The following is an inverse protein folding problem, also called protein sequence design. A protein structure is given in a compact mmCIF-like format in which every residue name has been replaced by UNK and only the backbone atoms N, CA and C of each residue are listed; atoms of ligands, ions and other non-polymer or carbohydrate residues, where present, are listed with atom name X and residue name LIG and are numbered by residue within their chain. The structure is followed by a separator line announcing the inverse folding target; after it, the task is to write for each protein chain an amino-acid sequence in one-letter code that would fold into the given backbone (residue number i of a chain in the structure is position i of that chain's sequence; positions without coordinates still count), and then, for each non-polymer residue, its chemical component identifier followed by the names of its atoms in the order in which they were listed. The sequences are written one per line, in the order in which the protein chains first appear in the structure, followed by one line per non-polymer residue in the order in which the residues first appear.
data_IF_192684315346
#
_entry.id   IF_192684315346
#
_cell.length_a   1.000
_cell.length_b   1.000
_cell.length_c   1.000
_cell.angle_alpha   90.00
_cell.angle_beta   90.00
_cell.angle_gamma   90.00
#
_symmetry.space_group_name_H-M   'P 1'
#
loop_
_entity.id
_entity.type
_entity.pdbx_description
1 polymer ?
#
# COMPACT_ATOMS: atom_id res chain seq x y z
N UNK A 1 1.95 3.24 -51.52
CA UNK A 1 3.21 2.42 -52.10
C UNK A 1 2.94 3.01 -53.78
N UNK A 2 1.99 3.65 -54.19
CA UNK A 2 1.78 3.90 -55.42
C UNK A 2 3.02 5.22 -55.67
N UNK A 3 3.09 6.17 -54.87
CA UNK A 3 3.48 7.75 -55.32
C UNK A 3 5.60 6.88 -54.90
N UNK A 4 5.58 6.56 -53.86
CA UNK A 4 7.10 6.05 -53.58
C UNK A 4 7.35 5.19 -55.00
N UNK A 5 7.12 4.13 -55.91
CA UNK A 5 7.31 3.75 -57.05
C UNK A 5 7.48 4.65 -58.21
N UNK A 6 6.47 5.76 -58.08
CA UNK A 6 6.65 6.72 -59.18
C UNK A 6 7.98 7.41 -59.17
N UNK A 7 8.11 7.90 -57.99
CA UNK A 7 9.27 8.81 -57.44
C UNK A 7 10.78 8.63 -57.77
N UNK A 8 10.55 6.87 -57.14
CA UNK A 8 11.79 6.16 -57.56
C UNK A 8 12.29 6.26 -59.11
N UNK A 9 10.96 5.94 -59.97
CA UNK A 9 11.42 5.52 -61.42
C UNK A 9 11.14 6.52 -62.11
N UNK A 10 10.89 8.28 -61.26
CA UNK A 10 11.50 9.43 -62.21
C UNK A 10 13.06 10.03 -61.71
N UNK A 11 13.19 9.32 -60.60
CA UNK A 11 14.75 9.68 -60.54
C UNK A 11 15.88 9.31 -61.02
N UNK A 12 15.35 7.50 -61.97
CA UNK A 12 16.14 6.82 -62.67
C UNK A 12 16.25 7.71 -63.68
N UNK A 13 14.97 7.65 -64.43
CA UNK A 13 15.04 8.44 -66.07
C UNK A 13 15.50 9.99 -65.64
N UNK A 14 15.58 10.72 -64.89
CA UNK A 14 15.99 11.80 -64.40
C UNK A 14 17.63 11.61 -64.78
N UNK A 15 18.22 10.66 -63.90
CA UNK A 15 19.67 10.32 -63.73
C UNK A 15 20.24 9.82 -65.05
N UNK A 16 19.30 8.68 -65.83
CA UNK A 16 19.94 8.77 -66.94
C UNK A 16 19.69 9.54 -68.14
N UNK A 17 19.02 10.66 -68.39
CA UNK A 17 19.07 11.75 -69.20
C UNK A 17 19.91 12.47 -68.57
N UNK A 18 20.24 12.97 -67.61
CA UNK A 18 20.95 13.82 -67.50
C UNK A 18 22.69 13.06 -67.50
N UNK A 19 22.74 11.84 -67.56
CA UNK A 19 24.49 11.17 -67.89
C UNK A 19 24.55 11.13 -69.54
N UNK A 20 23.29 10.88 -70.16
CA UNK A 20 23.40 10.97 -71.62
C UNK A 20 23.43 12.28 -72.10
N UNK A 21 23.31 13.30 -71.56
CA UNK A 21 22.71 14.99 -71.77
C UNK A 21 24.65 15.05 -71.55
N UNK A 22 25.62 15.05 -70.56
CA UNK A 22 26.44 15.41 -70.20
C UNK A 22 27.31 14.25 -71.06
N UNK A 23 27.24 13.25 -71.43
CA UNK A 23 27.81 12.60 -72.42
C UNK A 23 28.07 13.22 -73.52
N UNK A 24 26.97 13.53 -74.13
CA UNK A 24 26.92 14.12 -75.40
C UNK A 24 27.76 15.70 -75.70
N UNK A 25 26.92 16.38 -74.33
CA UNK A 25 27.92 17.79 -74.35
C UNK A 25 29.14 17.21 -74.44
N UNK A 26 30.08 16.17 -73.82
CA UNK A 26 31.29 15.64 -74.17
C UNK A 26 32.11 15.46 -75.23
N UNK A 27 31.18 14.58 -76.12
CA UNK A 27 31.26 14.18 -77.39
C UNK A 27 31.20 15.41 -78.25
N UNK A 28 30.58 15.57 -78.68
CA UNK A 28 29.59 16.80 -79.51
C UNK A 28 29.31 18.63 -79.98
N UNK A 29 30.11 19.00 -78.12
CA UNK A 29 30.79 20.39 -78.31
C UNK A 29 29.87 21.27 -78.55
N UNK A 30 28.77 21.53 -79.33
CA UNK A 30 28.07 22.62 -79.34
C UNK A 30 26.43 22.27 -80.03
N UNK A 31 25.67 22.04 -79.91
CA UNK A 31 24.48 21.73 -80.69
C UNK A 31 22.98 22.02 -79.57
N UNK A 32 22.20 22.71 -79.91
CA UNK A 32 21.21 23.45 -79.27
C UNK A 32 20.12 22.94 -78.42
N UNK A 33 20.99 22.16 -77.12
CA UNK A 33 20.14 21.48 -76.33
C UNK A 33 19.35 22.38 -75.60
N UNK A 34 19.00 23.53 -75.84
CA UNK A 34 18.13 24.17 -75.04
C UNK A 34 16.65 23.10 -74.76
N UNK A 35 16.05 22.47 -75.78
CA UNK A 35 14.86 21.79 -75.23
C UNK A 35 15.50 20.72 -74.58
N UNK A 36 16.53 20.23 -74.04
CA UNK A 36 16.72 19.32 -73.10
C UNK A 36 16.76 19.69 -71.80
N UNK A 37 17.52 20.76 -71.42
CA UNK A 37 17.86 21.59 -70.29
C UNK A 37 15.87 22.12 -69.69
N UNK A 38 14.70 22.35 -70.93
CA UNK A 38 13.65 22.62 -70.35
C UNK A 38 13.03 21.48 -69.75
N UNK A 39 13.27 20.02 -70.42
CA UNK A 39 12.74 18.84 -69.84
C UNK A 39 12.84 18.32 -68.31
N UNK A 40 14.63 19.23 -68.12
CA UNK A 40 14.73 18.60 -66.59
C UNK A 40 14.79 19.35 -65.52
N UNK A 41 14.14 20.82 -66.23
CA UNK A 41 13.39 21.70 -65.60
C UNK A 41 12.59 21.39 -65.09
N UNK A 42 11.61 21.25 -66.26
CA UNK A 42 10.36 20.39 -65.41
C UNK A 42 9.79 19.41 -64.89
N UNK A 43 11.03 18.31 -65.04
CA UNK A 43 11.20 17.03 -64.09
C UNK A 43 11.61 17.39 -62.84
N UNK A 44 12.16 18.65 -62.49
CA UNK A 44 12.19 19.29 -61.13
C UNK A 44 11.35 19.80 -60.39
N UNK A 45 10.72 20.81 -61.58
CA UNK A 45 9.93 20.96 -60.93
C UNK A 45 8.72 20.30 -60.49
N UNK A 46 8.52 18.81 -61.19
CA UNK A 46 7.55 17.98 -61.13
C UNK A 46 8.21 16.83 -59.76
N UNK A 47 9.44 17.09 -59.65
CA UNK A 47 9.57 16.38 -58.33
C UNK A 47 9.96 17.03 -57.09
N UNK A 48 9.38 18.57 -57.37
CA UNK A 48 9.45 19.31 -56.22
C UNK A 48 7.89 19.64 -55.36
N UNK A 49 6.89 18.91 -56.54
CA UNK A 49 5.65 19.20 -55.83
C UNK A 49 5.31 17.88 -55.46
N UNK A 50 5.88 16.99 -55.45
CA UNK A 50 4.96 15.44 -54.81
C UNK A 50 6.04 15.77 -53.93
N UNK A 51 5.20 15.29 -52.78
CA UNK A 51 5.23 15.28 -51.20
C UNK A 51 6.18 14.57 -51.03
N UNK A 52 7.43 14.48 -49.72
CA UNK A 52 8.44 14.21 -49.84
C UNK A 52 7.61 12.85 -48.42
N UNK A 53 8.44 11.72 -48.97
CA UNK A 53 8.11 10.17 -48.02
C UNK A 53 8.50 10.82 -46.61
N UNK A 54 9.42 11.57 -46.36
CA UNK A 54 9.54 12.16 -44.90
C UNK A 54 8.32 12.58 -43.97
N UNK A 55 6.96 12.98 -44.55
CA UNK A 55 6.17 13.50 -44.00
C UNK A 55 5.22 12.30 -43.41
N UNK A 56 5.41 11.22 -43.72
CA UNK A 56 4.16 10.52 -43.29
C UNK A 56 4.83 9.79 -41.66
N UNK A 57 6.41 9.83 -42.00
CA UNK A 57 7.20 9.17 -40.40
C UNK A 57 7.12 10.58 -39.39
N UNK A 58 7.01 11.27 -39.89
CA UNK A 58 6.70 12.29 -38.71
C UNK A 58 5.06 12.32 -38.14
N UNK A 59 4.00 12.07 -38.80
CA UNK A 59 2.81 11.87 -38.34
C UNK A 59 2.93 10.27 -37.90
N UNK A 60 3.51 9.50 -37.69
CA UNK A 60 3.90 8.03 -37.42
C UNK A 60 4.19 8.35 -35.92
N UNK A 61 5.01 9.38 -35.69
CA UNK A 61 6.15 9.66 -34.31
C UNK A 61 4.89 10.14 -33.48
N UNK A 62 4.23 11.72 -34.50
CA UNK A 62 3.33 12.10 -33.59
C UNK A 62 2.08 11.54 -32.53
N UNK A 63 1.94 10.52 -33.79
CA UNK A 63 0.44 9.56 -33.35
C UNK A 63 1.25 8.48 -31.97
N UNK A 64 2.27 7.99 -32.57
CA UNK A 64 3.07 7.33 -31.48
C UNK A 64 3.06 7.54 -29.72
N UNK A 65 3.77 8.95 -29.62
CA UNK A 65 3.90 9.88 -28.67
C UNK A 65 2.57 10.51 -28.35
N UNK A 66 1.61 10.78 -29.04
CA UNK A 66 0.22 11.41 -28.43
C UNK A 66 -0.67 9.56 -27.62
N UNK A 67 -0.14 8.55 -28.31
CA UNK A 67 -0.46 7.21 -27.78
C UNK A 67 0.24 6.75 -26.21
N UNK A 68 1.63 7.22 -26.34
CA UNK A 68 1.92 6.63 -25.43
C UNK A 68 1.83 7.90 -24.40
N UNK A 69 1.69 9.49 -24.39
CA UNK A 69 1.30 9.91 -23.64
C UNK A 69 0.13 9.67 -22.72
N UNK A 70 -1.02 9.13 -23.88
CA UNK A 70 -2.26 8.55 -23.38
C UNK A 70 -2.12 8.06 -22.00
N UNK A 71 -1.18 6.43 -23.12
CA UNK A 71 -0.79 5.19 -22.00
C UNK A 71 -0.34 5.93 -20.66
N UNK A 72 1.12 6.70 -20.71
CA UNK A 72 1.09 7.29 -19.09
C UNK A 72 0.02 7.68 -18.20
N UNK A 73 -0.63 8.46 -18.81
CA UNK A 73 -1.60 9.27 -18.12
C UNK A 73 -2.52 8.03 -17.62
N UNK A 74 -3.04 7.91 -18.53
CA UNK A 74 -4.33 6.54 -18.43
C UNK A 74 -3.55 5.24 -17.36
N UNK A 75 -2.77 4.72 -17.39
CA UNK A 75 -1.63 3.90 -16.42
C UNK A 75 -1.69 4.11 -15.23
N UNK A 76 -1.47 3.40 -13.98
CA UNK A 76 -1.45 3.82 -12.73
C UNK A 76 -0.30 2.97 -12.18
N UNK A 77 0.83 3.90 -11.37
CA UNK A 77 2.01 2.75 -11.06
C UNK A 77 1.32 1.57 -10.25
N UNK A 78 1.47 0.32 -10.39
CA UNK A 78 0.97 -1.13 -9.85
C UNK A 78 1.29 -1.00 -8.12
N UNK A 79 2.42 -0.45 -7.61
CA UNK A 79 2.65 0.07 -6.17
C UNK A 79 2.62 1.27 -5.58
N UNK A 80 2.03 1.80 -4.58
CA UNK A 80 2.46 3.14 -4.44
C UNK A 80 3.01 2.95 -2.94
N UNK A 81 4.18 3.84 -2.58
CA UNK A 81 4.85 3.92 -1.50
C UNK A 81 3.74 4.93 -0.50
N UNK A 82 3.67 4.34 0.47
CA UNK A 82 2.60 5.45 1.48
C UNK A 82 3.42 5.18 3.08
N UNK A 83 3.28 6.55 3.22
CA UNK A 83 3.35 7.36 4.92
C UNK A 83 1.78 7.49 5.41
N UNK A 84 1.47 6.74 6.80
CA UNK A 84 -0.01 7.40 7.45
C UNK A 84 0.58 7.79 8.65
N UNK A 85 0.01 9.10 8.91
CA UNK A 85 -0.22 9.23 10.51
C UNK A 85 -1.59 9.59 10.69
N UNK A 86 -2.02 8.14 11.29
CA UNK A 86 -3.45 8.28 11.76
C UNK A 86 -4.40 8.10 13.00
N UNK A 87 -5.39 8.79 13.75
CA UNK A 87 -5.86 8.44 14.44
C UNK A 87 -6.81 7.25 14.15
N UNK A 88 -7.22 6.52 14.80
CA UNK A 88 -8.55 5.43 14.82
C UNK A 88 -8.89 4.71 16.17
N UNK A 89 -9.99 4.37 15.82
CA UNK A 89 -10.64 3.21 16.94
C UNK A 89 -10.78 2.16 17.23
N UNK A 90 -10.70 1.73 15.73
CA UNK A 90 -10.41 -0.12 15.29
C UNK A 90 -9.03 0.17 14.72
N UNK A 91 -8.37 -0.87 14.66
CA UNK A 91 -7.55 -1.40 13.78
C UNK A 91 -7.25 -2.92 13.48
N UNK A 92 -7.28 -3.43 12.27
CA UNK A 92 -6.96 -4.87 12.13
C UNK A 92 -5.87 -4.99 11.24
N UNK A 93 -4.52 -5.65 11.82
CA UNK A 93 -3.87 -6.09 10.53
C UNK A 93 -3.03 -6.97 10.47
N UNK A 94 -2.74 -7.86 9.82
CA UNK A 94 -2.58 -9.48 9.46
C UNK A 94 -0.79 -9.00 9.28
N UNK A 95 -0.32 -10.27 10.60
CA UNK A 95 1.21 -9.71 10.45
C UNK A 95 2.09 -10.36 9.76
N UNK A 96 3.19 -10.43 8.68
CA UNK A 96 3.62 -10.68 7.76
C UNK A 96 5.28 -11.65 8.24
N UNK A 97 5.13 -11.21 10.07
CA UNK A 97 6.68 -12.26 10.48
C UNK A 97 6.30 -12.54 11.94
N UNK A 98 6.52 -12.90 12.64
CA UNK A 98 6.32 -13.03 14.28
C UNK A 98 6.68 -11.66 15.18
N UNK A 99 5.64 -11.61 15.65
CA UNK A 99 5.62 -10.64 16.67
C UNK A 99 5.66 -10.67 18.01
N UNK A 100 6.75 -9.99 18.79
CA UNK A 100 6.85 -10.24 20.02
C UNK A 100 7.54 -8.19 20.84
N UNK A 101 6.26 -8.49 21.72
CA UNK A 101 6.18 -7.22 22.73
C UNK A 101 6.43 -7.32 24.02
N UNK A 102 7.71 -6.80 24.91
CA UNK A 102 8.35 -7.19 26.23
C UNK A 102 7.95 -5.89 26.80
N UNK A 103 7.58 -5.47 27.69
CA UNK A 103 7.03 -4.01 28.37
C UNK A 103 6.75 -4.32 30.01
N UNK A 104 6.12 -2.86 30.48
CA UNK A 104 5.41 -2.60 31.33
C UNK A 104 4.12 -2.23 31.12
N UNK A 105 2.85 -2.51 30.51
CA UNK A 105 1.82 -2.26 30.17
C UNK A 105 0.83 -2.19 31.73
N UNK A 106 0.79 -0.71 32.82
CA UNK A 106 -0.13 -1.12 34.08
C UNK A 106 -1.83 -1.33 33.38
N UNK A 107 -2.48 -1.92 33.88
CA UNK A 107 -3.48 -1.31 33.96
C UNK A 107 -4.32 -1.07 34.98
N UNK A 108 -5.53 0.10 34.33
CA UNK A 108 -6.20 0.66 35.57
C UNK A 108 -5.82 -0.01 37.06
N UNK A 109 -5.96 0.55 37.94
CA UNK A 109 -6.15 0.28 39.72
C UNK A 109 -7.80 -0.23 39.94
N UNK A 110 -7.80 -1.90 40.17
CA UNK A 110 -9.32 -2.35 39.98
C UNK A 110 -9.88 -3.01 39.07
N UNK A 111 -9.37 -2.41 37.56
CA UNK A 111 -10.04 -2.89 36.37
C UNK A 111 -10.00 -3.67 36.57
N UNK A 112 -10.94 -4.94 35.81
CA UNK A 112 -10.92 -6.36 34.99
C UNK A 112 -9.74 -6.32 34.07
N UNK A 113 -9.02 -7.58 33.72
CA UNK A 113 -8.55 -7.95 32.66
C UNK A 113 -9.19 -9.63 32.57
N UNK A 114 -10.26 -9.16 31.50
CA UNK A 114 -10.81 -10.50 30.34
C UNK A 114 -10.25 -11.16 29.81
N UNK A 115 -10.19 -12.42 29.51
CA UNK A 115 -9.40 -13.30 28.81
C UNK A 115 -10.40 -13.79 28.55
N UNK A 116 -10.97 -13.81 27.28
CA UNK A 116 -11.85 -15.04 26.17
C UNK A 116 -11.69 -15.67 25.18
N UNK A 117 -12.08 -17.13 25.20
CA UNK A 117 -11.38 -18.19 23.89
C UNK A 117 -10.03 -18.32 23.88
N UNK A 118 -9.28 -18.32 24.68
CA UNK A 118 -8.19 -18.83 24.85
C UNK A 118 -7.87 -20.41 24.71
N UNK A 119 -6.78 -21.09 24.26
CA UNK A 119 -6.60 -22.39 24.08
C UNK A 119 -6.07 -23.24 25.63
N UNK A 120 -5.00 -22.24 26.24
CA UNK A 120 -4.80 -23.05 27.84
C UNK A 120 -4.59 -21.32 28.11
N UNK A 121 -4.83 -21.31 29.61
CA UNK A 121 -5.02 -20.48 30.74
C UNK A 121 -3.71 -21.26 32.20
N UNK A 122 -2.93 -20.73 32.40
CA UNK A 122 -1.67 -20.96 33.06
C UNK A 122 -1.63 -19.76 34.46
N UNK A 123 -2.77 -20.15 35.51
CA UNK A 123 -2.72 -19.07 36.34
C UNK A 123 -1.45 -19.16 37.54
N UNK A 124 -0.75 -19.86 37.42
CA UNK A 124 0.78 -20.32 38.11
C UNK A 124 0.30 -20.32 39.53
N UNK A 125 0.88 -19.31 40.53
CA UNK A 125 0.00 -19.99 42.19
C UNK A 125 -1.23 -19.40 42.52
N UNK A 126 -1.98 -18.79 41.36
CA UNK A 126 -3.12 -18.36 41.14
C UNK A 126 -4.25 -18.86 41.54
N UNK A 127 -3.84 -20.54 40.76
CA UNK A 127 -4.91 -21.72 40.62
C UNK A 127 -4.92 -22.50 40.08
N UNK A 128 -5.72 -23.51 39.70
CA UNK A 128 -5.28 -24.48 38.63
C UNK A 128 -5.39 -24.34 37.48
N UNK A 129 -4.46 -24.75 36.26
CA UNK A 129 -4.26 -24.85 34.74
C UNK A 129 -5.56 -24.87 34.12
N UNK A 130 -6.19 -23.94 33.71
CA UNK A 130 -7.34 -24.35 32.63
C UNK A 130 -6.85 -24.54 30.93
N UNK A 131 -7.33 -26.08 30.69
CA UNK A 131 -7.22 -26.55 29.46
C UNK A 131 -7.96 -27.20 28.79
N UNK A 132 -8.59 -27.21 27.80
CA UNK A 132 -9.65 -28.13 27.24
C UNK A 132 -9.35 -28.59 25.58
N UNK A 133 -8.98 -29.77 25.35
CA UNK A 133 -8.99 -30.02 23.83
C UNK A 133 -10.33 -29.38 23.48
N UNK A 134 -9.90 -28.64 22.02
CA UNK A 134 -11.01 -28.22 21.35
C UNK A 134 -11.85 -26.77 22.26
N UNK A 135 -11.64 -26.92 23.55
CA UNK A 135 -12.75 -25.83 24.09
C UNK A 135 -12.07 -24.40 23.99
N UNK A 136 -12.61 -23.38 24.98
CA UNK A 136 -12.49 -21.84 25.17
C UNK A 136 -12.10 -21.91 26.40
N UNK A 137 -10.85 -21.68 26.92
CA UNK A 137 -11.05 -20.98 28.16
C UNK A 137 -11.15 -19.52 28.41
N UNK A 138 -11.48 -19.16 28.98
CA UNK A 138 -11.79 -17.80 29.90
C UNK A 138 -10.84 -17.32 30.98
N UNK A 139 -10.78 -16.50 31.05
CA UNK A 139 -10.34 -15.48 32.96
C UNK A 139 -11.01 -13.88 33.01
N UNK A 140 -11.43 -13.72 33.86
CA UNK A 140 -11.47 -12.81 34.38
C UNK A 140 -10.14 -12.52 35.86
N UNK A 141 -9.69 -11.16 35.39
CA UNK A 141 -8.75 -11.06 36.71
C UNK A 141 -9.05 -9.54 36.73
N UNK A 142 -8.90 -10.06 38.50
CA UNK A 142 -9.35 -8.51 39.13
C UNK A 142 -8.41 -7.90 39.76
N UNK A 143 -7.30 -7.02 39.72
CA UNK A 143 -6.41 -7.21 40.95
C UNK A 143 -6.21 -5.42 41.25
N UNK A 144 -5.37 -5.21 42.61
CA UNK A 144 -5.23 -3.83 42.99
C UNK A 144 -3.86 -3.79 42.09
N UNK A 145 -3.34 -4.04 41.70
CA UNK A 145 -2.26 -4.17 41.07
C UNK A 145 -2.16 -5.02 39.56
N UNK A 146 -2.00 -4.75 38.87
CA UNK A 146 -1.53 -5.56 37.21
C UNK A 146 -0.87 -4.39 36.44
N UNK A 147 -0.65 -5.72 35.40
CA UNK A 147 0.64 -5.18 34.22
C UNK A 147 0.19 -6.31 33.25
N UNK A 148 0.02 -6.18 31.75
CA UNK A 148 0.42 -7.48 30.40
C UNK A 148 2.30 -6.84 30.86
N UNK A 149 2.74 -8.13 30.81
CA UNK A 149 4.46 -7.69 30.52
C UNK A 149 4.80 -8.70 29.10
N UNK A 150 4.34 -9.36 28.58
CA UNK A 150 4.49 -9.91 27.28
C UNK A 150 2.92 -10.31 26.73
N UNK A 151 3.81 -10.28 25.05
CA UNK A 151 3.09 -10.77 24.28
C UNK A 151 3.39 -11.90 23.21
N UNK A 152 3.49 -12.50 22.41
CA UNK A 152 4.13 -12.89 21.61
C UNK A 152 2.77 -14.00 20.43
N UNK A 153 2.85 -13.27 19.07
CA UNK A 153 2.29 -13.59 18.26
C UNK A 153 2.60 -14.17 16.82
N UNK A 154 2.34 -15.05 16.48
CA UNK A 154 2.81 -16.08 15.66
C UNK A 154 2.59 -15.49 13.85
N UNK A 155 3.51 -15.45 12.76
CA UNK A 155 3.24 -14.98 11.61
C UNK A 155 1.90 -15.17 10.73
N UNK A 156 1.06 -14.37 10.16
CA UNK A 156 -0.29 -14.54 9.53
C UNK A 156 -1.45 -14.07 10.17
N UNK A 157 -1.11 -14.08 12.05
CA UNK A 157 -2.27 -13.77 12.61
C UNK A 157 -2.86 -12.71 11.93
N UNK A 158 -4.10 -12.50 12.22
CA UNK A 158 -5.08 -11.26 12.42
C UNK A 158 -4.80 -10.79 13.75
N UNK A 159 -4.33 -9.40 13.98
CA UNK A 159 -4.72 -8.62 14.97
C UNK A 159 -5.79 -7.60 15.22
N UNK A 160 -6.89 -7.93 15.61
CA UNK A 160 -7.80 -6.58 15.58
C UNK A 160 -7.40 -5.91 16.82
N UNK A 161 -7.49 -4.69 17.18
CA UNK A 161 -7.53 -3.72 18.10
C UNK A 161 -8.79 -2.88 17.58
N UNK A 162 -9.13 -2.71 19.42
CA UNK A 162 -10.22 -1.70 19.50
C UNK A 162 -10.47 -0.73 20.84
N UNK A 163 -11.12 0.47 20.70
CA UNK A 163 -10.37 1.28 21.49
C UNK A 163 -12.16 1.87 21.89
N UNK A 164 -12.53 1.24 23.15
CA UNK A 164 -13.89 1.79 23.38
C UNK A 164 -13.89 2.03 24.81
N UNK A 165 -15.42 2.56 25.52
CA UNK A 165 -15.41 3.52 26.36
C UNK A 165 -14.83 2.43 27.99
N UNK A 166 -14.96 0.87 27.58
CA UNK A 166 -14.92 -0.03 28.72
C UNK A 166 -13.35 -0.07 28.97
N UNK A 167 -12.38 0.10 28.14
CA UNK A 167 -11.06 -0.21 28.02
C UNK A 167 -10.68 -0.63 26.37
N UNK A 168 -9.61 -1.36 26.47
CA UNK A 168 -9.16 -1.62 25.11
C UNK A 168 -9.50 -3.24 24.66
N UNK A 169 -9.88 -3.74 23.27
CA UNK A 169 -10.04 -5.17 23.38
C UNK A 169 -9.00 -4.98 22.24
N UNK A 170 -8.18 -6.27 22.68
CA UNK A 170 -7.41 -7.30 21.04
C UNK A 170 -8.21 -8.39 21.11
N UNK A 171 -8.02 -8.47 19.95
CA UNK A 171 -8.60 -9.56 19.01
C UNK A 171 -7.34 -10.11 18.46
N UNK A 172 -7.46 -11.54 18.61
CA UNK A 172 -6.17 -12.86 18.15
C UNK A 172 -6.99 -13.88 17.33
N UNK A 173 -6.96 -13.56 15.64
CA UNK A 173 -6.89 -14.64 14.72
C UNK A 173 -5.76 -15.40 13.88
N UNK A 174 -5.75 -17.11 14.24
CA UNK A 174 -5.42 -17.65 12.42
C UNK A 174 -4.04 -17.79 12.66
N UNK A 175 -3.13 -17.63 14.22
CA UNK A 175 -1.89 -18.16 14.43
C UNK A 175 -1.64 -18.46 16.00
N UNK A 176 -0.48 -19.09 16.17
CA UNK A 176 -0.52 -19.02 17.92
C UNK A 176 -0.28 -17.54 18.56
N UNK A 177 -0.41 -17.76 19.68
CA UNK A 177 -0.43 -16.47 20.31
C UNK A 177 -0.51 -16.92 22.17
N UNK A 178 0.69 -15.98 22.40
CA UNK A 178 0.91 -16.53 24.25
C UNK A 178 1.62 -15.30 24.90
N UNK A 179 0.68 -14.90 25.97
CA UNK A 179 1.11 -13.26 26.71
C UNK A 179 1.07 -13.63 28.24
N UNK A 180 1.22 -12.70 28.47
CA UNK A 180 1.74 -12.83 30.48
C UNK A 180 0.86 -11.58 31.01
N UNK A 181 -0.20 -11.95 32.00
CA UNK A 181 -0.51 -10.86 33.06
C UNK A 181 0.03 -11.53 34.07
N UNK A 182 0.73 -9.66 34.84
CA UNK A 182 1.50 -9.91 36.23
C UNK A 182 0.26 -9.28 37.17
N UNK A 183 0.34 -9.55 38.50
CA UNK A 183 -0.73 -9.55 39.33
C UNK A 183 -0.16 -9.06 40.64
N UNK A 184 -0.45 -8.26 41.94
CA UNK A 184 -0.37 -8.10 43.27
C UNK A 184 -1.18 -7.60 44.08
N UNK A 185 -1.22 -7.28 45.10
CA UNK A 185 -2.02 -7.26 45.76
C UNK A 185 -3.39 -7.80 46.22
N UNK A 186 -4.51 -7.24 46.38
CA UNK A 186 -5.88 -7.76 46.62
C UNK A 186 -6.20 -8.37 45.04
N UNK A 187 -6.03 -9.67 45.04
CA UNK A 187 -6.04 -10.40 44.09
C UNK A 187 -7.61 -11.41 43.60
N UNK A 188 -8.55 -11.00 42.76
CA UNK A 188 -9.47 -12.37 42.28
C UNK A 188 -9.59 -12.35 40.82
N UNK A 189 -9.37 -14.16 41.04
CA UNK A 189 -9.39 -15.02 40.07
C UNK A 189 -10.51 -15.36 39.64
N UNK A 190 -11.49 -15.39 38.23
CA UNK A 190 -12.22 -16.21 37.54
C UNK A 190 -12.30 -16.68 36.68
N UNK A 191 -11.87 -18.51 36.62
CA UNK A 191 -11.58 -18.95 35.25
C UNK A 191 -12.49 -20.24 34.95
N UNK A 192 -12.34 -20.40 33.79
CA UNK A 192 -13.26 -21.67 33.44
C UNK A 192 -13.26 -22.12 31.66
N UNK A 193 -14.10 -22.68 31.29
CA UNK A 193 -13.72 -23.37 29.92
C UNK A 193 -15.84 -23.11 29.36
N UNK A 194 -15.77 -22.85 28.19
CA UNK A 194 -17.22 -22.51 27.77
C UNK A 194 -16.94 -23.66 26.57
N UNK A 195 -18.50 -24.29 26.90
CA UNK A 195 -19.18 -25.27 25.68
C UNK A 195 -19.29 -26.69 26.61
N UNK A 196 -19.66 -26.85 28.06
CA UNK A 196 -19.88 -27.82 28.21
C UNK A 196 -21.58 -27.76 29.12
N UNK A 197 -22.21 -28.84 28.83
CA UNK A 197 -23.61 -29.11 29.62
C UNK A 197 -23.37 -28.48 31.28
N UNK A 198 -22.60 -28.32 31.62
CA UNK A 198 -22.10 -27.58 33.10
C UNK A 198 -21.58 -25.97 32.74
N UNK A 199 -22.37 -25.32 32.64
CA UNK A 199 -21.80 -23.64 32.92
C UNK A 199 -21.05 -23.57 34.13
N UNK A 200 -21.33 -24.73 35.17
CA UNK A 200 -20.98 -24.73 35.95
C UNK A 200 -19.72 -25.22 36.62
N UNK A 201 -18.36 -24.69 36.38
CA UNK A 201 -17.29 -24.72 37.33
C UNK A 201 -16.61 -23.48 37.35
N UNK A 202 -17.10 -22.49 38.14
CA UNK A 202 -17.03 -21.14 38.81
C UNK A 202 -15.92 -21.23 39.52
N UNK A 203 -15.24 -21.81 39.79
CA UNK A 203 -14.44 -22.02 40.48
C UNK A 203 -13.66 -20.62 40.79
N UNK A 204 -14.44 -19.96 42.07
CA UNK A 204 -13.51 -18.60 42.66
C UNK A 204 -12.25 -18.74 43.47
N UNK A 205 -11.07 -18.78 42.07
CA UNK A 205 -10.08 -19.36 42.57
C UNK A 205 -9.25 -18.80 44.18
N UNK A 206 -10.18 -17.24 44.47
CA UNK A 206 -10.34 -16.87 46.33
C UNK A 206 -9.89 -15.62 46.26
N UNK A 207 -10.82 -14.36 46.38
CA UNK A 207 -9.94 -13.08 47.00
C UNK A 207 -8.83 -13.51 47.81
N UNK A 208 -7.39 -13.36 47.34
CA UNK A 208 -6.12 -13.58 47.70
C UNK A 208 -5.74 -12.34 47.75
N UNK A 209 -4.90 -11.79 49.06
CA UNK A 209 -3.68 -10.97 49.44
C UNK A 209 -2.30 -11.28 48.40
N UNK A 210 -1.93 -10.96 47.30
CA UNK A 210 -0.51 -11.27 47.11
C UNK A 210 0.57 -10.65 47.73
N UNK A 211 1.73 -10.80 47.94
CA UNK A 211 2.85 -9.99 48.59
C UNK A 211 4.02 -10.24 47.62
N UNK A 212 3.85 -10.66 46.66
CA UNK A 212 4.80 -11.18 45.32
C UNK A 212 3.66 -11.43 44.13
N UNK A 213 4.63 -10.42 43.03
CA UNK A 213 3.61 -10.71 42.17
C UNK A 213 3.77 -11.68 41.04
N UNK A 214 2.45 -12.31 40.90
CA UNK A 214 1.93 -13.76 40.26
C UNK A 214 1.76 -13.76 38.88
N UNK A 215 2.14 -14.59 37.91
CA UNK A 215 2.13 -14.38 36.34
C UNK A 215 0.63 -15.47 35.98
N UNK A 216 0.02 -15.15 35.60
CA UNK A 216 -0.97 -15.61 34.61
C UNK A 216 -0.66 -15.75 32.81
N UNK A 217 -0.33 -16.78 32.89
CA UNK A 217 -0.27 -17.34 30.98
C UNK A 217 -1.47 -17.21 30.61
N UNK A 218 -1.35 -16.78 29.11
CA UNK A 218 -2.33 -17.44 28.31
C UNK A 218 -1.69 -17.64 27.01
N UNK A 219 -2.06 -18.92 26.23
CA UNK A 219 -2.12 -19.11 24.85
C UNK A 219 -3.33 -19.29 24.06
N UNK A 220 -2.84 -19.55 22.71
CA UNK A 220 -3.74 -20.20 21.93
C UNK A 220 -2.92 -20.43 20.39
N UNK A 221 -3.65 -21.83 19.80
CA UNK A 221 -2.87 -22.27 18.51
C UNK A 221 -2.93 -21.52 17.50
N UNK A 222 -3.92 -21.13 17.55
CA UNK A 222 -4.48 -20.11 16.25
C UNK A 222 -5.22 -20.70 15.56
N UNK A 223 -5.96 -22.25 15.72
CA UNK A 223 -7.16 -23.26 14.91
C UNK A 223 -8.30 -22.80 15.01
N UNK A 224 -8.70 -22.08 16.21
CA UNK A 224 -9.90 -21.39 16.74
C UNK A 224 -10.52 -21.39 15.96
N UNK A 225 -12.24 -21.18 15.60
CA UNK A 225 -12.88 -20.16 14.59
C UNK A 225 -13.38 -19.00 15.48
N UNK A 226 -13.10 -18.84 16.64
CA UNK A 226 -13.67 -18.06 17.81
C UNK A 226 -12.48 -17.17 18.27
N UNK A 227 -12.22 -15.98 17.53
CA UNK A 227 -10.91 -15.11 17.91
C UNK A 227 -10.54 -15.11 19.34
N UNK A 228 -9.39 -15.41 20.00
CA UNK A 228 -8.52 -15.13 21.07
C UNK A 228 -8.84 -13.47 21.58
N UNK A 229 -9.19 -13.27 23.07
CA UNK A 229 -9.63 -11.51 23.14
C UNK A 229 -9.25 -11.35 24.69
N UNK A 230 -8.74 -10.17 24.62
CA UNK A 230 -7.88 -9.58 25.76
C UNK A 230 -8.67 -8.24 26.10
N UNK A 231 -9.71 -8.33 27.03
CA UNK A 231 -10.41 -6.70 27.41
C UNK A 231 -9.45 -6.24 28.60
N UNK A 232 -9.08 -5.37 28.44
CA UNK A 232 -8.45 -4.60 29.50
C UNK A 232 -8.44 -2.83 29.24
N UNK A 233 -8.64 -2.41 31.02
CA UNK A 233 -8.14 -0.79 30.51
C UNK A 233 -6.86 -0.30 31.19
N UNK A 234 -6.17 0.33 30.32
CA UNK A 234 -4.62 0.54 30.67
C UNK A 234 -4.68 1.77 31.62
N UNK A 235 -3.72 1.74 32.63
CA UNK A 235 -3.60 3.13 33.06
C UNK A 235 -2.69 4.31 32.39
N UNK A 236 -1.80 4.14 31.57
CA UNK A 236 -1.26 4.73 30.49
C UNK A 236 -1.43 4.54 29.46
N UNK A 237 -0.79 4.79 28.19
CA UNK A 237 -1.34 4.73 26.41
C UNK A 237 0.13 2.99 26.23
N UNK A 238 -0.27 2.29 25.64
CA UNK A 238 0.31 1.16 25.21
C UNK A 238 1.13 1.36 24.25
N UNK A 239 2.30 1.44 24.37
CA UNK A 239 3.18 1.44 23.06
C UNK A 239 3.79 0.48 22.17
N UNK A 240 3.97 -0.02 21.31
CA UNK A 240 4.41 -0.70 20.26
C UNK A 240 5.34 -0.33 18.69
N UNK A 241 6.56 -0.62 18.53
CA UNK A 241 7.06 -0.12 17.78
C UNK A 241 7.72 -1.62 16.45
N UNK A 242 7.75 -1.00 15.64
CA UNK A 242 8.14 -2.34 14.51
C UNK A 242 7.41 -3.60 14.23
N UNK A 243 5.97 -3.07 14.05
CA UNK A 243 4.86 -4.48 14.14
C UNK A 243 5.18 -4.42 12.06
N UNK A 244 5.47 -5.73 12.14
CA UNK A 244 5.71 -6.22 10.27
C UNK A 244 4.09 -6.45 10.12
N UNK A 245 3.83 -5.84 9.41
CA UNK A 245 2.55 -5.82 8.31
C UNK A 245 2.25 -6.17 6.94
N UNK A 246 1.46 -7.38 6.60
CA UNK A 246 1.32 -8.03 5.63
C UNK A 246 -0.32 -7.38 4.98
N UNK A 247 -1.21 -7.08 5.80
CA UNK A 247 -2.66 -6.59 5.71
C UNK A 247 -2.69 -5.68 6.60
N UNK A 248 -3.35 -4.29 6.03
CA UNK A 248 -3.84 -3.63 7.00
C UNK A 248 -5.86 -2.98 6.74
N UNK A 249 -6.70 -2.95 7.82
CA UNK A 249 -7.47 -2.33 7.55
C UNK A 249 -7.95 -1.44 8.77
N UNK A 250 -9.07 -0.49 8.91
CA UNK A 250 -9.56 0.34 9.93
C UNK A 250 -11.21 0.47 9.76
N UNK A 251 -11.91 -0.94 8.86
CA UNK A 251 -13.07 -0.93 9.27
C UNK A 251 -13.33 -1.56 10.31
N UNK A 252 -13.97 -1.44 11.25
CA UNK A 252 -14.92 -2.04 12.17
C UNK A 252 -16.31 -2.88 11.64
N UNK A 253 -16.34 -3.42 12.50
CA UNK A 253 -17.71 -4.31 11.94
C UNK A 253 -18.78 -3.70 12.87
N UNK A 254 -19.90 -3.56 12.15
CA UNK A 254 -20.77 -3.13 13.00
C UNK A 254 -22.18 -3.91 13.08
N UNK A 255 -22.95 -4.69 13.81
CA UNK A 255 -24.21 -4.79 14.03
C UNK A 255 -25.38 -3.99 14.27
N UNK A 256 -26.14 -3.49 12.89
CA UNK A 256 -27.20 -2.66 12.56
C UNK A 256 -28.22 -4.00 13.16
N UNK A 257 -28.44 -4.86 13.12
CA UNK A 257 -29.54 -5.74 13.06
C UNK A 257 -29.32 -7.37 13.42
N UNK A 258 -29.61 -7.88 14.08
CA UNK A 258 -29.33 -9.23 14.56
C UNK A 258 -29.14 -9.84 12.92
N UNK A 259 -27.81 -10.31 12.76
CA UNK A 259 -27.12 -11.01 11.73
C UNK A 259 -27.24 -10.45 10.35
N UNK A 260 -27.27 -9.09 10.77
CA UNK A 260 -26.44 -8.09 9.28
C UNK A 260 -25.62 -7.16 9.95
N UNK A 261 -24.39 -7.25 9.21
CA UNK A 261 -23.20 -6.62 9.67
C UNK A 261 -22.78 -5.64 8.65
N UNK A 262 -22.78 -4.29 8.90
CA UNK A 262 -21.65 -3.13 7.99
C UNK A 262 -20.82 -3.15 8.82
N UNK A 263 -19.75 -3.00 7.39
CA UNK A 263 -18.22 -2.28 7.51
C UNK A 263 -18.29 -0.70 8.04
N UNK A 264 -17.72 -0.37 8.93
CA UNK A 264 -17.78 1.38 8.85
C UNK A 264 -16.49 1.49 9.56
N UNK A 265 -16.17 3.02 8.64
CA UNK A 265 -14.60 3.39 9.11
C UNK A 265 -14.23 4.02 10.40
N UNK A 266 -13.44 3.33 11.17
CA UNK A 266 -13.01 3.79 12.62
C UNK A 266 -12.01 5.33 12.28
N UNK A 267 -11.32 5.61 11.22
CA UNK A 267 -10.64 6.95 10.94
C UNK A 267 -11.29 7.77 11.72
N UNK A 268 -10.84 8.40 12.71
CA UNK A 268 -11.27 9.47 13.39
C UNK A 268 -10.10 11.00 12.91
N UNK A 269 -9.20 10.73 12.51
CA UNK A 269 -8.25 11.61 11.48
C UNK A 269 -7.32 11.22 11.28
N UNK A 270 -6.22 12.23 10.35
CA UNK A 270 -4.48 12.29 10.36
C UNK A 270 -4.79 12.60 8.60
N UNK A 271 -2.92 12.48 8.37
CA UNK A 271 -2.55 12.68 7.18
C UNK A 271 -1.97 10.95 6.35
N UNK A 272 -2.60 11.07 5.30
CA UNK A 272 -1.76 10.04 4.21
C UNK A 272 -0.47 10.69 3.59
N UNK A 273 0.49 10.49 3.39
CA UNK A 273 1.17 10.88 2.34
C UNK A 273 1.52 9.65 1.36
N UNK A 274 1.80 10.18 0.12
CA UNK A 274 2.04 9.35 -1.01
C UNK A 274 3.43 9.99 -1.64
N UNK A 275 4.19 8.64 -1.04
CA UNK A 275 5.79 9.22 -1.22
C UNK A 275 6.45 9.47 -2.24
N UNK A 276 5.72 8.55 -3.43
CA UNK A 276 6.09 8.71 -4.31
C UNK A 276 5.49 10.21 -5.61
N UNK A 277 4.61 10.86 -5.00
CA UNK A 277 3.98 11.95 -5.49
C UNK A 277 4.62 13.19 -4.99
N UNK A 278 5.06 12.65 -3.42
CA UNK A 278 5.15 14.04 -2.56
C UNK A 278 3.58 14.58 -1.92
N UNK A 279 2.58 14.27 -2.97
CA UNK A 279 0.93 14.69 -2.32
C UNK A 279 0.77 13.94 -1.00
N UNK A 280 0.41 15.05 0.04
CA UNK A 280 0.11 14.73 1.36
C UNK A 280 -1.97 15.27 1.32
N UNK A 281 -2.29 14.12 1.43
CA UNK A 281 -3.73 14.20 2.10
C UNK A 281 -4.12 14.23 3.44
N UNK A 282 -5.72 14.98 3.79
CA UNK A 282 -5.83 15.34 4.98
C UNK A 282 -7.25 13.94 5.15
N UNK A 283 -7.23 13.08 6.36
CA UNK A 283 -7.88 12.42 6.12
C UNK A 283 -9.16 13.00 7.42
N UNK A 284 -10.42 12.86 6.86
CA UNK A 284 -11.66 13.50 7.63
C UNK A 284 -11.95 12.42 8.80
N UNK A 285 -12.72 12.60 9.74
CA UNK A 285 -13.13 11.59 10.53
C UNK A 285 -14.57 10.95 9.79
N UNK A 286 -14.41 9.60 9.97
CA UNK A 286 -15.83 8.44 9.12
C UNK A 286 -15.34 8.44 7.71
N UNK A 287 -13.94 9.08 6.91
CA UNK A 287 -13.38 8.84 6.00
C UNK A 287 -12.70 7.97 5.71
N UNK A 288 -13.49 6.65 4.72
CA UNK A 288 -13.00 5.60 4.48
C UNK A 288 -12.05 5.14 3.55
N UNK A 289 -11.04 5.04 4.42
CA UNK A 289 -9.67 4.48 3.77
C UNK A 289 -9.29 2.72 3.77
N UNK A 290 -9.24 2.26 2.31
CA UNK A 290 -8.98 1.13 2.13
C UNK A 290 -7.19 0.81 1.26
N UNK A 291 -6.79 0.01 1.67
CA UNK A 291 -5.57 0.14 0.91
C UNK A 291 -5.41 -1.65 0.90
N UNK A 292 -5.49 -2.23 -0.31
CA UNK A 292 -5.51 -3.56 -1.06
C UNK A 292 -3.96 -3.57 -0.98
N UNK A 293 -3.94 -4.61 -0.81
CA UNK A 293 -2.51 -4.98 -0.59
C UNK A 293 -1.07 -4.17 0.11
N UNK A 294 -1.49 -3.94 1.02
CA UNK A 294 -0.46 -2.52 2.28
C UNK A 294 0.36 -3.75 2.54
N UNK A 295 1.40 -3.65 2.86
CA UNK A 295 2.66 -4.72 2.80
C UNK A 295 3.59 -3.03 3.58
N UNK A 296 4.22 -3.31 4.75
CA UNK A 296 4.95 -2.28 5.26
C UNK A 296 5.73 -2.67 6.90
N UNK A 297 5.49 -1.86 7.46
CA UNK A 297 5.47 -1.68 8.87
C UNK A 297 5.23 -0.73 9.73
N UNK A 298 3.93 -0.96 10.93
CA UNK A 298 3.88 0.21 12.15
C UNK A 298 5.00 0.57 12.43
N UNK A 299 5.81 1.55 12.58
CA UNK A 299 6.44 2.59 12.83
C UNK A 299 6.22 2.80 14.06
N UNK A 300 5.36 2.88 14.58
CA UNK A 300 4.54 3.44 16.26
C UNK A 300 3.30 3.18 16.08
N UNK A 301 2.80 2.67 17.20
CA UNK A 301 1.19 2.28 17.61
C UNK A 301 0.83 2.30 19.19
N UNK A 302 0.54 3.34 19.39
CA UNK A 302 0.12 4.31 21.04
C UNK A 302 -1.63 3.74 21.38
N UNK A 303 -1.99 3.05 21.98
CA UNK A 303 -3.34 2.81 22.10
C UNK A 303 -3.78 3.35 23.27
N UNK A 304 -4.59 4.09 23.85
CA UNK A 304 -5.09 4.47 24.98
C UNK A 304 -6.34 4.81 24.97
N UNK A 305 -6.76 5.76 26.26
CA UNK A 305 -8.01 6.14 26.58
C UNK A 305 -8.85 7.27 25.34
N UNK A 306 -8.23 7.44 24.17
CA UNK A 306 -8.47 8.78 23.33
C UNK A 306 -8.57 8.21 21.99
N UNK A 307 -8.27 6.77 22.03
CA UNK A 307 -8.16 6.16 20.58
C UNK A 307 -6.57 5.39 20.32
N UNK A 308 -6.54 4.78 19.55
CA UNK A 308 -5.47 4.26 18.17
C UNK A 308 -5.02 5.86 17.45
N UNK A 309 -3.59 5.89 18.51
CA UNK A 309 -2.68 6.41 17.32
C UNK A 309 -1.52 5.61 16.17
N UNK A 310 -1.25 5.82 15.32
CA UNK A 310 -0.62 4.96 14.41
C UNK A 310 -0.23 5.71 13.31
N UNK A 311 1.73 5.07 13.20
CA UNK A 311 2.65 5.66 11.84
C UNK A 311 2.66 4.48 11.39
N UNK A 312 2.42 4.80 9.65
CA UNK A 312 2.60 3.24 9.37
C UNK A 312 3.53 3.78 7.90
N UNK A 313 4.53 3.18 7.40
CA UNK A 313 5.36 2.98 6.55
C UNK A 313 5.26 1.70 5.56
N UNK A 314 4.82 1.89 4.30
CA UNK A 314 4.86 0.84 3.35
C UNK A 314 4.40 1.56 1.72
N UNK A 315 3.47 -0.35 1.47
CA UNK A 315 3.21 0.08 0.01
C UNK A 315 2.26 -0.77 -0.01
N UNK A 316 1.36 0.17 -0.79
CA UNK A 316 -0.30 -0.40 -1.02
C UNK A 316 -0.42 -0.58 -2.48
N UNK A 317 -0.95 -1.66 -3.24
CA UNK A 317 -1.49 -1.58 -4.89
C UNK A 317 -2.28 -0.96 -5.17
N UNK A 318 -2.84 -0.41 -4.28
CA UNK A 318 -3.66 0.51 -4.01
C UNK A 318 -4.61 1.46 -3.07
N UNK A 319 -5.00 2.58 -3.24
CA UNK A 319 -5.39 3.42 -2.44
C UNK A 319 -6.79 4.44 -2.56
N UNK A 320 -8.00 3.86 -1.70
CA UNK A 320 -9.10 3.85 -2.05
C UNK A 320 -9.64 5.14 -1.20
N UNK A 321 -10.17 5.88 -1.13
CA UNK A 321 -10.47 6.70 -0.57
C UNK A 321 -12.21 7.55 -0.81
N UNK A 322 -12.95 7.59 0.50
CA UNK A 322 -14.55 7.56 0.37
C UNK A 322 -14.81 6.38 1.25
N UNK A 323 -16.83 7.04 1.41
CA UNK A 323 -17.39 5.95 1.42
C UNK A 323 -17.58 4.43 0.50
N UNK A 324 -17.93 2.96 0.94
CA UNK A 324 -18.60 2.83 0.29
C UNK A 324 -19.45 3.20 -1.41
N UNK A 325 -19.14 2.07 -1.99
CA UNK A 325 -19.51 2.80 -3.84
C UNK A 325 -18.88 3.79 -3.74
N UNK A 326 -18.59 4.57 -3.78
CA UNK A 326 -18.13 6.49 -4.33
C UNK A 326 -16.25 5.74 -3.77
N UNK A 327 -15.99 5.29 -3.57
CA UNK A 327 -14.33 5.20 -3.32
C UNK A 327 -13.46 5.84 -4.84
N UNK A 328 -12.48 6.52 -4.45
CA UNK A 328 -11.66 7.15 -5.32
C UNK A 328 -10.23 6.39 -5.05
N UNK A 329 -9.67 6.06 -6.20
CA UNK A 329 -8.36 5.40 -6.11
C UNK A 329 -7.76 6.48 -6.09
N UNK A 330 -6.69 7.19 -5.46
CA UNK A 330 -5.84 8.25 -5.41
C UNK A 330 -4.46 7.99 -5.92
N UNK A 331 -3.83 6.74 -5.57
CA UNK A 331 -2.51 5.95 -6.19
C UNK A 331 -2.25 6.92 -7.82
N UNK A 332 -1.06 7.24 -7.52
CA UNK A 332 -0.63 8.16 -8.32
C UNK A 332 -0.66 7.54 -10.21
N UNK A 333 -0.72 8.43 -10.98
CA UNK A 333 -0.51 7.72 -12.30
C UNK A 333 1.29 7.53 -12.92
N UNK A 334 1.60 7.13 -13.94
CA UNK A 334 2.86 6.81 -14.39
C UNK A 334 3.27 8.52 -14.85
N UNK A 335 2.60 9.58 -15.12
CA UNK A 335 3.21 10.64 -15.49
C UNK A 335 2.88 11.21 -14.20
N UNK A 336 2.18 11.43 -13.02
CA UNK A 336 2.25 12.06 -12.08
C UNK A 336 3.48 11.96 -11.07
N UNK A 337 3.67 10.18 -11.20
CA UNK A 337 5.29 9.53 -10.50
C UNK A 337 6.74 10.47 -11.10
N UNK A 338 6.06 10.38 -13.17
CA UNK A 338 7.77 11.38 -13.30
C UNK A 338 7.51 12.40 -13.38
N UNK A 339 6.11 12.84 -13.05
CA UNK A 339 6.54 14.67 -13.12
C UNK A 339 7.28 15.06 -11.43
N UNK A 340 7.30 14.51 -10.57
CA UNK A 340 8.14 14.43 -9.45
C UNK A 340 9.22 14.19 -9.06
N UNK A 341 9.46 13.41 -10.08
CA UNK A 341 11.43 13.06 -10.60
C UNK A 341 12.15 14.37 -10.77
N UNK A 342 12.80 14.84 -9.90
CA UNK A 342 13.93 15.77 -10.30
C UNK A 342 14.55 15.38 -11.63
N UNK A 343 15.28 14.21 -10.69
CA UNK A 343 16.47 13.61 -11.52
C UNK A 343 16.17 13.10 -13.28
N UNK A 344 15.02 13.66 -13.82
CA UNK A 344 14.35 13.06 -14.94
C UNK A 344 13.97 14.22 -15.36
N UNK A 345 13.92 15.53 -14.45
CA UNK A 345 13.66 16.80 -15.31
C UNK A 345 15.01 16.87 -16.10
N UNK A 346 15.76 16.88 -15.33
CA UNK A 346 17.16 17.17 -15.40
C UNK A 346 18.13 16.24 -16.56
N UNK A 347 17.72 14.69 -16.67
CA UNK A 347 17.78 13.77 -17.92
C UNK A 347 17.61 14.01 -19.46
N UNK A 348 15.90 14.86 -19.25
CA UNK A 348 15.46 15.36 -20.24
C UNK A 348 15.82 16.38 -20.90
N UNK A 349 16.07 17.39 -19.85
CA UNK A 349 16.72 18.53 -20.57
C UNK A 349 18.62 18.42 -20.81
N UNK A 350 18.76 17.59 -20.67
CA UNK A 350 20.03 16.80 -20.98
C UNK A 350 19.81 16.51 -22.06
N UNK A 351 19.22 15.92 -22.39
CA UNK A 351 18.86 14.82 -24.04
C UNK A 351 18.15 15.94 -24.56
N UNK A 352 17.56 16.54 -24.47
CA UNK A 352 16.74 17.99 -25.14
C UNK A 352 18.21 19.32 -25.72
N UNK A 353 19.23 19.24 -24.59
CA UNK A 353 20.18 19.80 -24.92
C UNK A 353 21.47 19.56 -26.07
N UNK A 354 21.34 18.01 -25.86
CA UNK A 354 22.23 17.29 -26.76
C UNK A 354 21.93 16.86 -28.04
N UNK A 355 20.42 16.52 -28.32
CA UNK A 355 19.78 16.71 -29.29
C UNK A 355 19.86 17.85 -30.22
N UNK A 356 19.23 19.46 -29.40
CA UNK A 356 19.79 20.45 -30.03
C UNK A 356 20.94 20.93 -30.89
N UNK A 357 22.16 19.98 -29.57
CA UNK A 357 23.86 20.60 -29.94
C UNK A 357 24.23 19.80 -31.32
N UNK A 358 23.41 18.35 -31.34
CA UNK A 358 23.51 17.58 -33.01
C UNK A 358 22.58 17.52 -33.98
N UNK A 359 21.77 18.63 -33.48
CA UNK A 359 21.16 19.64 -34.99
C UNK A 359 21.87 20.24 -35.45
N UNK A 360 22.03 21.30 -34.50
CA UNK A 360 23.16 22.36 -34.97
C UNK A 360 24.80 22.13 -35.54
N UNK A 361 25.56 20.71 -35.36
CA UNK A 361 26.16 20.10 -35.85
C UNK A 361 26.30 19.72 -36.94
N UNK A 362 24.77 19.24 -37.13
CA UNK A 362 24.67 18.47 -38.74
C UNK A 362 24.27 19.66 -39.73
N UNK A 363 23.88 20.63 -39.29
CA UNK A 363 23.42 22.10 -40.54
C UNK A 363 24.80 22.84 -40.34
N UNK A 364 25.15 22.79 -39.89
CA UNK A 364 26.81 23.24 -39.86
C UNK A 364 27.32 22.32 -40.75
N UNK A 365 27.48 21.23 -40.93
CA UNK A 365 28.14 20.60 -42.06
C UNK A 365 27.48 20.25 -43.16
N UNK A 366 26.38 21.09 -43.57
CA UNK A 366 25.28 20.93 -44.22
C UNK A 366 24.91 21.65 -45.44
N UNK A 367 24.89 22.99 -44.60
CA UNK A 367 25.16 24.36 -45.10
C UNK A 367 26.19 24.83 -45.51
#
# INVERSE_FOLDING_TARGET
MRAARLRRRLQRRYRQELTALARRLAEQGEADESAALKRLDNYSKVLARLPSPRRGWAVLFAVLCLAGAGALWALRVPHTNIALKLRVEALSLTLSRPWQWRGDAPLAAGAAAVLGAWGRLDPGALGPEVSGPGRSAWAELRAEHAALKAWRVGTGAELGLEAGETGLLWTVRGAPATGSLQAWGAVALKAGITGGALEADREDVGNRRLMVPETLRFSTSGEGRVPSRLSVTLAAPWRAHHLPVAALSFAREVSTEPGVFQFVSSVRGGTLSLLDSGETLSLREGEGLSLPGARGRLVSLSVGQRGIELLFEGRADQVLLGPAGYRRNIAPTYLAYYHHQEPLKFFWGAAGFLWAMLWGIRRMLWD
#
